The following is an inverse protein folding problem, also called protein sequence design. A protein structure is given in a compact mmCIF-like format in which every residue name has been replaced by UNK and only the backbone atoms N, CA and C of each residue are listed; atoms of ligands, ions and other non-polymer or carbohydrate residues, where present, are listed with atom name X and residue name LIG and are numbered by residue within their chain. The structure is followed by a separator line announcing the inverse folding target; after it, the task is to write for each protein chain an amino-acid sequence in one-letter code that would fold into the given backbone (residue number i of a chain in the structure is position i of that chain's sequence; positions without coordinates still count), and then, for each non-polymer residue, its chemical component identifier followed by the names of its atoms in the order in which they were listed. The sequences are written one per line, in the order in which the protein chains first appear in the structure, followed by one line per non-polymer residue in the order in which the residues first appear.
data_IF_784570796302
#
_entry.id   IF_784570796302
#
_cell.length_a   1.000
_cell.length_b   1.000
_cell.length_c   1.000
_cell.angle_alpha   90.00
_cell.angle_beta   90.00
_cell.angle_gamma   90.00
#
_symmetry.space_group_name_H-M   'P 1'
#
loop_
_entity.id
_entity.type
_entity.pdbx_description
1 polymer ?
#
# COMPACT_ATOMS: atom_id res chain seq x y z
N UNK A 1 3.54 -2.43 16.42
CA UNK A 1 4.43 -2.98 15.47
C UNK A 1 3.92 -4.25 14.82
N UNK A 2 3.61 -4.43 13.28
CA UNK A 2 3.10 -5.58 12.51
C UNK A 2 4.55 -6.07 11.84
N UNK A 3 5.15 -7.00 12.89
CA UNK A 3 6.80 -7.32 12.19
C UNK A 3 6.53 -8.11 11.26
N UNK A 4 5.40 -8.01 10.05
CA UNK A 4 5.78 -8.83 8.66
C UNK A 4 6.27 -7.56 7.80
N UNK A 5 7.51 -8.34 7.65
CA UNK A 5 8.17 -7.61 6.02
C UNK A 5 7.13 -8.02 5.08
N UNK A 6 6.54 -7.50 4.35
CA UNK A 6 5.60 -7.97 3.44
C UNK A 6 6.21 -8.16 2.28
N UNK A 7 5.60 -9.11 1.69
CA UNK A 7 6.22 -10.08 0.70
C UNK A 7 5.60 -9.31 -0.95
N UNK A 8 6.16 -8.91 -1.82
CA UNK A 8 5.57 -8.61 -3.54
C UNK A 8 5.80 -10.22 -3.76
N UNK A 9 4.53 -10.54 -3.95
CA UNK A 9 4.22 -11.82 -4.95
C UNK A 9 4.96 -11.65 -6.41
N UNK A 10 4.01 -10.86 -7.12
CA UNK A 10 4.57 -10.75 -8.20
C UNK A 10 4.39 -9.08 -8.74
N UNK A 11 4.95 -8.39 -10.12
CA UNK A 11 5.11 -7.14 -10.17
C UNK A 11 5.72 -6.48 -11.54
N UNK A 12 4.83 -5.69 -11.75
CA UNK A 12 6.38 -5.10 -13.85
C UNK A 12 6.67 -3.76 -12.87
N UNK A 13 6.42 -3.21 -11.65
CA UNK A 13 6.69 -1.94 -11.40
C UNK A 13 8.17 -1.76 -11.22
N UNK A 14 9.37 -0.43 -11.10
CA UNK A 14 9.97 -0.52 -10.92
C UNK A 14 10.60 -0.73 -9.57
N UNK A 15 11.89 -0.91 -8.75
CA UNK A 15 12.72 -1.60 -7.39
C UNK A 15 12.51 -0.32 -6.67
N UNK A 16 12.45 1.05 -7.17
CA UNK A 16 11.80 2.50 -6.51
C UNK A 16 10.42 2.05 -6.35
N UNK A 17 9.52 2.01 -7.16
CA UNK A 17 7.91 2.31 -7.20
C UNK A 17 7.68 1.06 -6.51
N UNK A 18 8.27 -0.59 -6.02
CA UNK A 18 7.58 -0.83 -5.52
C UNK A 18 8.36 -0.92 -4.28
N UNK A 19 9.13 0.01 -3.24
CA UNK A 19 9.87 -0.02 -2.34
C UNK A 19 8.70 0.88 -1.58
N UNK A 20 8.40 1.87 -2.53
CA UNK A 20 7.25 3.28 -2.30
C UNK A 20 5.92 2.62 -1.90
N UNK A 21 5.85 1.55 -2.66
CA UNK A 21 4.02 1.10 -2.24
C UNK A 21 4.47 0.37 -0.85
N UNK A 22 5.63 -0.65 -0.34
CA UNK A 22 5.73 -1.26 0.44
C UNK A 22 5.95 -0.30 1.77
N UNK A 23 6.24 1.28 1.38
CA UNK A 23 6.41 2.01 2.61
C UNK A 23 5.16 2.28 2.82
N UNK A 24 4.42 2.49 2.06
CA UNK A 24 2.95 3.57 1.99
C UNK A 24 2.29 2.30 2.04
N UNK A 25 1.92 0.85 2.28
CA UNK A 25 1.75 -0.39 2.59
C UNK A 25 1.47 -0.10 4.66
N UNK A 26 3.20 -0.11 4.52
CA UNK A 26 3.45 -0.11 6.24
C UNK A 26 2.70 0.63 6.72
N UNK A 27 2.74 1.84 6.13
CA UNK A 27 2.64 3.26 6.90
C UNK A 27 0.65 3.54 7.32
N UNK A 28 -0.21 2.78 6.36
CA UNK A 28 -1.23 2.92 6.43
C UNK A 28 -1.82 1.47 7.30
N UNK A 29 -0.76 0.36 7.77
CA UNK A 29 -0.94 -0.57 8.74
C UNK A 29 -0.35 -0.32 10.17
N UNK A 30 -0.04 1.01 9.94
CA UNK A 30 0.56 1.51 11.53
C UNK A 30 -0.60 2.53 11.42
N UNK A 31 -0.86 3.17 11.21
CA UNK A 31 -2.22 4.31 11.24
C UNK A 31 -3.64 3.74 11.33
N UNK A 32 -3.84 2.31 10.38
CA UNK A 32 -5.38 1.74 10.37
C UNK A 32 -5.44 0.43 11.00
N UNK A 33 -6.80 0.08 11.62
CA UNK A 33 -7.13 -0.95 12.07
C UNK A 33 -6.91 -1.93 10.69
N UNK A 34 -6.24 -3.66 10.87
CA UNK A 34 -6.34 -4.05 9.98
C UNK A 34 -7.41 -4.83 9.34
N UNK A 35 -8.46 -4.09 9.91
CA UNK A 35 -9.67 -4.73 9.75
C UNK A 35 -10.55 -3.62 8.63
N UNK A 36 -9.84 -2.41 8.75
CA UNK A 36 -10.24 -1.18 8.07
C UNK A 36 -9.48 -1.15 6.58
N UNK A 37 -9.95 -2.25 5.88
CA UNK A 37 -9.48 -2.53 4.05
C UNK A 37 -9.37 -1.29 3.30
N UNK A 38 -10.72 -0.42 3.85
CA UNK A 38 -11.14 0.90 2.85
C UNK A 38 -10.34 1.82 3.02
N UNK A 39 -9.86 1.91 4.37
CA UNK A 39 -9.06 3.32 5.00
C UNK A 39 -7.57 2.63 4.40
N UNK A 40 -6.89 1.85 4.07
CA UNK A 40 -5.62 1.15 4.20
C UNK A 40 -5.57 1.50 2.87
N UNK A 41 -6.00 0.99 1.98
CA UNK A 41 -6.43 0.96 0.66
C UNK A 41 -6.38 2.72 0.07
N UNK A 42 -7.14 3.50 0.42
CA UNK A 42 -7.34 4.66 0.34
C UNK A 42 -6.05 5.45 0.28
N UNK A 43 -5.25 5.20 1.75
CA UNK A 43 -4.25 5.70 1.60
C UNK A 43 -3.14 5.52 1.01
N UNK A 44 -2.89 4.49 0.47
CA UNK A 44 -1.87 3.81 -0.34
C UNK A 44 -2.41 4.63 -1.51
N UNK A 45 -3.53 4.15 -1.96
CA UNK A 45 -4.21 5.31 -3.69
C UNK A 45 -3.62 6.23 -3.46
N UNK A 46 -4.29 7.40 -2.07
CA UNK A 46 -4.25 8.63 -2.28
C UNK A 46 -2.36 9.21 -2.35
N UNK A 47 -1.40 8.29 -1.59
CA UNK A 47 0.33 8.29 -1.85
C UNK A 47 0.80 8.18 -2.96
N UNK A 48 0.17 7.43 -4.09
CA UNK A 48 0.15 7.33 -5.17
C UNK A 48 0.37 7.84 -6.49
N UNK A 49 -1.11 8.20 -6.31
CA UNK A 49 -1.90 9.68 -6.77
C UNK A 49 -0.68 10.77 -6.27
N UNK A 50 -0.07 11.24 -5.80
CA UNK A 50 0.45 12.41 -4.95
C UNK A 50 1.48 11.86 -6.21
N UNK A 51 2.78 10.99 -6.17
CA UNK A 51 3.75 11.05 -6.24
C UNK A 51 3.79 10.62 -7.54
N UNK A 52 3.31 9.71 -8.01
CA UNK A 52 2.95 9.16 -9.34
C UNK A 52 1.67 9.81 -10.26
N UNK A 53 0.49 11.20 -10.04
CA UNK A 53 -0.37 11.51 -10.88
C UNK A 53 -1.40 11.13 -10.71
N UNK A 54 -2.27 11.43 -10.48
CA UNK A 54 -4.18 10.71 -11.09
C UNK A 54 -4.17 9.43 -11.55
N UNK A 55 -4.84 8.35 -11.10
CA UNK A 55 -5.72 7.09 -11.93
C UNK A 55 -4.93 5.93 -11.05
N UNK A 56 -4.57 5.80 -10.16
CA UNK A 56 -4.04 4.87 -9.26
C UNK A 56 -5.62 4.27 -8.83
N UNK A 57 -5.85 2.64 -8.95
CA UNK A 57 -6.52 2.19 -8.35
C UNK A 57 -5.37 1.21 -7.07
N UNK A 58 -6.32 0.78 -5.86
CA UNK A 58 -5.38 -0.02 -4.96
C UNK A 58 -6.52 -0.98 -4.37
N UNK A 59 -6.59 -1.90 -4.04
CA UNK A 59 -7.35 -3.18 -3.52
C UNK A 59 -6.87 -3.85 -2.71
N UNK A 60 -7.61 -3.50 -1.33
CA UNK A 60 -7.22 -4.80 -0.25
C UNK A 60 -8.19 -5.51 -0.20
N UNK A 61 -7.83 -6.93 0.94
CA UNK A 61 -8.04 -7.79 0.84
C UNK A 61 -7.66 -8.77 2.45
N UNK A 62 -8.90 -9.14 3.40
CA UNK A 62 -8.16 -9.85 4.82
C UNK A 62 -8.63 -11.43 4.05
N UNK A 63 -7.47 -12.34 4.08
CA UNK A 63 -7.69 -13.34 4.28
C UNK A 63 -8.89 -14.67 5.28
#
# INVERSE_FOLDING_TARGET
MLEGKGKIKETDMAEKMQMQAMASASEALDLHDVFDCLSIASHIKKEFDKKYGSGWQCVSSQK
#
